data_IF_083641152278
#
_entry.id   IF_083641152278
#
_cell.length_a   1.000
_cell.length_b   1.000
_cell.length_c   1.000
_cell.angle_alpha   90.00
_cell.angle_beta   90.00
_cell.angle_gamma   90.00
#
_symmetry.space_group_name_H-M   'P 1'
#
loop_
_entity.id
_entity.type
_entity.pdbx_description
1 polymer ?
#
# COMPACT_ATOMS: atom_id res chain seq x y z
N UNK A 1 17.74 -12.82 -43.07
CA UNK A 1 18.47 -13.63 -41.83
C UNK A 1 18.52 -12.62 -40.62
N UNK A 2 17.58 -13.28 -39.93
CA UNK A 2 17.02 -12.86 -38.38
C UNK A 2 18.34 -13.30 -37.54
N UNK A 3 18.89 -12.29 -37.14
CA UNK A 3 20.30 -12.19 -36.21
C UNK A 3 19.68 -12.65 -34.85
N UNK A 4 19.26 -13.45 -34.64
CA UNK A 4 18.70 -13.98 -32.87
C UNK A 4 19.58 -12.85 -31.10
N UNK A 5 19.11 -13.05 -30.83
CA UNK A 5 19.55 -12.15 -29.61
C UNK A 5 20.64 -12.53 -28.84
N UNK A 6 20.78 -13.74 -29.13
CA UNK A 6 21.99 -14.96 -28.59
C UNK A 6 23.68 -14.67 -29.23
N UNK A 7 23.29 -14.18 -30.66
CA UNK A 7 24.27 -13.59 -31.32
C UNK A 7 24.88 -12.28 -31.18
N UNK A 8 23.60 -11.17 -31.04
CA UNK A 8 24.01 -10.45 -30.97
C UNK A 8 24.87 -9.91 -29.73
N UNK A 9 24.57 -10.58 -28.17
CA UNK A 9 25.25 -10.56 -27.27
C UNK A 9 26.70 -11.36 -27.51
N UNK A 10 26.88 -12.32 -28.26
CA UNK A 10 28.33 -12.62 -28.55
C UNK A 10 29.14 -12.09 -29.84
N UNK A 11 28.58 -11.32 -30.66
CA UNK A 11 29.14 -10.22 -30.91
C UNK A 11 29.90 -8.93 -30.72
N UNK A 12 29.03 -8.50 -29.70
CA UNK A 12 29.23 -7.35 -28.70
C UNK A 12 30.15 -7.50 -27.78
N UNK A 13 30.53 -9.11 -27.41
CA UNK A 13 31.57 -8.82 -26.54
C UNK A 13 33.00 -9.13 -27.31
N UNK A 14 32.88 -9.20 -28.89
CA UNK A 14 34.41 -9.22 -29.49
C UNK A 14 35.16 -7.97 -29.64
N UNK A 15 34.34 -7.23 -30.09
CA UNK A 15 34.44 -5.63 -30.27
C UNK A 15 35.16 -4.69 -28.96
N UNK A 16 35.08 -4.95 -28.06
CA UNK A 16 35.99 -4.18 -26.98
C UNK A 16 37.44 -4.53 -26.50
N UNK A 17 37.92 -5.37 -26.97
CA UNK A 17 39.19 -5.55 -27.04
C UNK A 17 40.40 -4.80 -27.18
N UNK A 18 40.36 -3.59 -27.29
CA UNK A 18 41.80 -2.90 -27.37
C UNK A 18 41.35 -1.49 -27.30
N UNK A 19 40.98 -0.83 -26.28
CA UNK A 19 41.25 0.85 -25.71
C UNK A 19 41.62 0.26 -24.25
N UNK A 20 42.83 0.80 -24.20
CA UNK A 20 43.86 0.78 -22.90
C UNK A 20 42.72 2.08 -22.29
N UNK A 21 41.57 1.76 -21.61
CA UNK A 21 41.15 2.34 -20.32
C UNK A 21 41.98 2.75 -18.98
N UNK A 22 42.90 3.47 -19.10
CA UNK A 22 43.40 3.95 -17.86
C UNK A 22 42.30 3.69 -16.51
N UNK A 23 42.49 2.59 -15.95
CA UNK A 23 41.63 2.10 -14.71
C UNK A 23 41.09 3.18 -13.59
N UNK A 24 40.29 4.04 -13.82
CA UNK A 24 40.14 4.84 -13.00
C UNK A 24 38.91 3.58 -11.74
N UNK A 25 39.17 3.68 -10.23
CA UNK A 25 38.97 2.72 -9.95
C UNK A 25 37.17 2.54 -9.91
N UNK A 26 36.78 1.55 -10.65
CA UNK A 26 35.22 1.38 -10.00
C UNK A 26 35.48 1.37 -8.37
N UNK A 27 34.63 2.65 -8.21
CA UNK A 27 34.29 2.59 -6.35
C UNK A 27 33.45 1.51 -6.69
N UNK A 28 33.01 0.50 -6.17
CA UNK A 28 31.76 -0.48 -5.64
C UNK A 28 30.69 0.16 -5.34
N UNK A 29 29.81 0.31 -5.97
CA UNK A 29 29.03 1.09 -4.76
C UNK A 29 28.45 -0.24 -3.85
N UNK A 30 28.63 0.48 -2.83
CA UNK A 30 27.43 0.27 -1.50
C UNK A 30 26.47 -0.54 -2.07
N UNK A 31 26.89 -2.14 -1.80
CA UNK A 31 25.49 -3.04 -2.14
C UNK A 31 24.48 -2.57 -1.36
N UNK A 32 23.69 -2.44 -2.02
CA UNK A 32 21.82 -1.95 -1.33
C UNK A 32 21.19 -2.64 -1.09
N UNK A 33 21.75 -2.12 -0.18
CA UNK A 33 20.67 -2.82 1.37
C UNK A 33 19.35 -3.40 0.79
N UNK A 34 19.32 -4.64 1.23
CA UNK A 34 17.97 -4.94 0.52
C UNK A 34 16.50 -5.03 1.58
N UNK A 35 15.74 -4.14 1.14
CA UNK A 35 14.69 -4.33 1.88
C UNK A 35 14.12 -5.57 2.12
N UNK A 36 13.79 -5.91 3.41
CA UNK A 36 13.20 -7.17 4.19
C UNK A 36 11.57 -7.16 3.35
N UNK A 37 11.09 -8.13 3.17
CA UNK A 37 9.59 -8.11 2.99
C UNK A 37 9.23 -9.45 3.14
N UNK A 38 8.21 -9.74 3.85
CA UNK A 38 7.23 -10.24 4.76
C UNK A 38 5.89 -10.93 3.70
N UNK A 39 5.89 -12.04 3.82
CA UNK A 39 4.89 -12.51 2.72
C UNK A 39 4.23 -13.88 3.61
N UNK A 40 2.26 -13.93 3.27
CA UNK A 40 2.31 -15.24 3.13
C UNK A 40 0.99 -15.60 2.35
N UNK A 41 1.18 -16.84 2.01
CA UNK A 41 -0.03 -17.57 0.95
C UNK A 41 -1.20 -17.83 1.81
N UNK A 42 -1.44 -17.35 3.25
CA UNK A 42 -2.71 -17.32 4.11
C UNK A 42 -3.24 -16.31 4.23
N UNK A 43 -4.48 -16.05 3.68
CA UNK A 43 -5.70 -14.80 3.96
C UNK A 43 -6.10 -14.88 5.48
N UNK A 44 -5.59 -15.58 6.68
CA UNK A 44 -6.43 -15.55 7.79
C UNK A 44 -6.07 -14.38 8.60
N UNK A 45 -6.96 -14.36 9.64
CA UNK A 45 -6.94 -13.16 10.63
C UNK A 45 -5.34 -13.57 11.67
N UNK A 46 -5.07 -14.56 11.82
CA UNK A 46 -3.30 -15.27 12.54
C UNK A 46 -2.20 -14.97 11.59
N UNK A 47 -2.62 -14.60 10.13
CA UNK A 47 -1.43 -14.88 9.55
C UNK A 47 -1.21 -12.88 8.97
N UNK A 48 -2.48 -12.27 9.09
CA UNK A 48 -2.73 -10.71 8.90
C UNK A 48 -1.85 -10.52 10.62
N UNK A 49 -2.37 -10.75 11.84
CA UNK A 49 -1.59 -10.35 13.22
C UNK A 49 -0.26 -10.68 12.78
N UNK A 50 0.55 -12.10 12.17
CA UNK A 50 1.61 -12.14 12.67
C UNK A 50 2.51 -11.18 11.16
N UNK A 51 2.17 -10.88 10.18
CA UNK A 51 2.44 -9.68 9.44
C UNK A 51 2.34 -8.22 10.23
N UNK A 52 1.74 -7.78 10.60
CA UNK A 52 1.69 -6.98 11.58
C UNK A 52 2.90 -7.24 12.79
N UNK A 53 3.20 -7.64 13.68
CA UNK A 53 3.90 -7.78 14.27
C UNK A 53 5.27 -7.61 13.92
N UNK A 54 5.43 -8.39 12.77
CA UNK A 54 6.90 -8.31 11.78
C UNK A 54 6.94 -6.95 11.40
N UNK A 55 6.42 -6.17 11.09
CA UNK A 55 6.01 -4.99 10.03
C UNK A 55 5.80 -3.91 11.41
N UNK A 56 5.42 -3.97 12.78
CA UNK A 56 5.65 -3.18 14.19
C UNK A 56 6.18 -2.23 14.34
N UNK A 57 6.22 -0.90 14.24
CA UNK A 57 7.05 -0.01 14.78
C UNK A 57 5.83 0.68 15.35
N UNK A 58 6.33 0.74 17.26
CA UNK A 58 5.96 1.20 18.41
C UNK A 58 5.18 2.38 18.17
N UNK A 59 3.70 2.70 17.43
CA UNK A 59 3.22 3.81 16.69
C UNK A 59 2.82 4.62 18.25
N UNK A 60 2.63 5.92 18.21
CA UNK A 60 2.34 7.00 19.08
C UNK A 60 1.06 8.02 18.71
N UNK A 61 0.70 8.12 19.76
CA UNK A 61 -0.36 9.75 19.36
C UNK A 61 -1.51 8.82 19.10
N UNK A 62 -2.53 9.49 18.19
CA UNK A 62 -4.04 9.09 17.17
C UNK A 62 -3.34 8.53 16.18
N UNK A 63 -4.18 7.00 16.26
CA UNK A 63 -3.19 6.24 15.39
C UNK A 63 -4.66 5.98 14.32
N UNK A 64 -4.94 6.15 13.16
CA UNK A 64 -5.88 5.72 11.68
C UNK A 64 -5.41 4.36 11.22
N UNK A 65 -6.43 3.82 11.08
CA UNK A 65 -6.26 2.30 10.29
C UNK A 65 -7.24 2.80 9.22
N UNK A 66 -6.70 3.15 8.30
CA UNK A 66 -7.29 2.99 6.47
C UNK A 66 -7.80 1.43 6.24
N UNK A 67 -9.14 1.88 5.99
CA UNK A 67 -9.67 0.70 5.40
C UNK A 67 -10.68 0.77 3.96
N UNK A 68 -10.60 0.02 3.58
CA UNK A 68 -11.62 0.20 1.87
C UNK A 68 -12.68 -0.42 2.44
N UNK A 69 -13.58 0.12 3.09
CA UNK A 69 -15.27 -0.02 3.64
C UNK A 69 -16.19 -0.74 2.46
N UNK A 70 -16.20 -1.01 1.05
CA UNK A 70 -16.46 -1.07 0.22
C UNK A 70 -17.80 -0.83 -0.28
N UNK A 71 -18.55 -1.06 -1.29
CA UNK A 71 -19.63 -0.79 -2.04
C UNK A 71 -21.02 -1.54 -1.16
N UNK A 72 -21.77 -1.33 -0.99
CA UNK A 72 -22.85 -1.98 0.09
C UNK A 72 -23.14 -3.54 -0.86
N UNK A 73 -23.11 -3.92 0.05
CA UNK A 73 -23.18 -5.64 0.59
C UNK A 73 -21.52 -6.35 -0.19
N UNK A 74 -20.74 -5.59 0.06
CA UNK A 74 -19.28 -6.17 -0.94
C UNK A 74 -19.71 -6.38 -2.35
N UNK A 75 -19.13 -6.98 -3.31
CA UNK A 75 -17.61 -7.86 -2.84
C UNK A 75 -16.35 -7.21 -2.42
N UNK A 76 -15.39 -8.18 -2.30
CA UNK A 76 -14.22 -7.63 -1.93
C UNK A 76 -13.98 -6.56 -0.94
N UNK A 77 -14.43 -6.68 -0.19
CA UNK A 77 -14.41 -6.42 1.80
C UNK A 77 -13.53 -7.30 2.44
N UNK A 78 -12.73 -7.01 3.18
CA UNK A 78 -11.79 -7.95 4.44
C UNK A 78 -13.00 -8.46 5.50
N UNK A 79 -12.75 -9.33 5.91
CA UNK A 79 -13.62 -10.04 7.51
C UNK A 79 -13.42 -9.09 8.42
N UNK A 80 -14.42 -8.65 8.66
CA UNK A 80 -14.93 -8.09 9.46
C UNK A 80 -14.30 -8.68 11.30
N UNK A 81 -13.90 -9.74 11.39
CA UNK A 81 -13.19 -9.86 12.31
C UNK A 81 -11.89 -9.85 12.09
N UNK A 82 -11.17 -9.65 11.09
CA UNK A 82 -9.91 -9.73 10.56
C UNK A 82 -9.15 -8.13 11.19
N UNK A 83 -10.55 -7.29 10.67
CA UNK A 83 -10.38 -5.87 10.56
C UNK A 83 -10.42 -5.56 12.57
N UNK A 84 -11.37 -6.46 13.07
CA UNK A 84 -11.57 -6.36 14.29
C UNK A 84 -10.34 -6.76 15.53
N UNK A 85 -9.52 -7.89 15.38
CA UNK A 85 -8.70 -8.14 15.50
C UNK A 85 -7.31 -7.57 15.24
N UNK A 86 -7.38 -6.95 13.98
CA UNK A 86 -5.98 -5.85 13.81
C UNK A 86 -5.99 -4.94 14.72
N UNK A 87 -7.70 -4.48 14.77
CA UNK A 87 -7.90 -3.02 15.61
C UNK A 87 -7.41 -3.56 17.38
N UNK A 88 -8.22 -4.37 17.12
CA UNK A 88 -7.72 -5.19 19.06
C UNK A 88 -6.25 -4.80 19.44
N UNK A 89 -5.28 -5.09 18.33
CA UNK A 89 -3.82 -5.06 18.90
C UNK A 89 -3.44 -3.62 18.85
N UNK A 90 -4.26 -2.55 18.04
CA UNK A 90 -4.11 -1.26 18.15
C UNK A 90 -4.81 -0.57 19.75
N UNK A 91 -4.47 -0.09 20.04
CA UNK A 91 -5.44 0.16 21.29
C UNK A 91 -5.83 1.99 21.15
N UNK A 92 -6.84 2.57 20.83
CA UNK A 92 -7.52 3.54 20.50
C UNK A 92 -6.97 3.93 19.20
N UNK A 93 -6.82 2.86 18.24
CA UNK A 93 -6.96 3.18 16.78
C UNK A 93 -8.35 3.39 16.50
N UNK A 94 -8.62 4.55 15.47
CA UNK A 94 -10.11 4.45 14.75
C UNK A 94 -10.14 4.54 13.25
N UNK A 95 -10.71 3.39 12.57
CA UNK A 95 -10.92 3.04 11.05
C UNK A 95 -11.34 4.60 10.23
N UNK A 96 -10.49 4.68 9.30
CA UNK A 96 -10.93 5.83 8.79
C UNK A 96 -11.00 5.58 7.07
N UNK A 97 -12.05 6.10 6.80
CA UNK A 97 -12.42 5.95 4.88
C UNK A 97 -12.64 7.63 4.09
N UNK A 98 -12.29 7.66 3.48
CA UNK A 98 -12.58 9.24 2.36
C UNK A 98 -14.72 8.91 1.91
N UNK A 99 -14.94 9.77 1.94
CA UNK A 99 -15.96 9.99 0.74
C UNK A 99 -15.42 9.42 -1.35
N UNK A 100 -16.19 9.11 -1.92
CA UNK A 100 -15.76 8.49 -3.39
C UNK A 100 -16.07 9.53 -4.39
N UNK A 101 -15.62 9.82 -5.30
CA UNK A 101 -15.30 10.66 -5.86
C UNK A 101 -16.46 10.17 -7.69
N UNK A 102 -16.30 8.93 -7.44
CA UNK A 102 -17.32 8.14 -8.83
C UNK A 102 -18.71 8.17 -8.07
N UNK A 103 -19.27 7.76 -8.84
CA UNK A 103 -21.11 7.69 -8.73
C UNK A 103 -21.26 6.41 -8.06
N UNK A 104 -21.77 6.24 -6.57
CA UNK A 104 -22.00 5.64 -5.84
C UNK A 104 -22.52 5.83 -4.30
N UNK A 105 -23.65 5.08 -4.21
CA UNK A 105 -23.74 6.05 -2.70
C UNK A 105 -22.71 6.59 -1.72
N UNK A 106 -21.61 5.68 -1.20
CA UNK A 106 -20.55 6.46 -1.06
C UNK A 106 -20.38 7.86 -1.10
N UNK A 107 -20.35 8.30 -2.38
CA UNK A 107 -20.27 9.75 -2.98
C UNK A 107 -20.95 10.99 -2.29
N UNK A 108 -21.84 10.52 -1.09
CA UNK A 108 -22.22 11.46 0.27
C UNK A 108 -21.50 11.13 1.54
N UNK A 109 -21.32 11.78 2.12
CA UNK A 109 -21.32 11.47 3.95
C UNK A 109 -22.33 10.45 4.30
N UNK A 110 -23.62 10.84 3.97
CA UNK A 110 -25.10 10.04 4.39
C UNK A 110 -25.14 8.45 3.83
N UNK A 111 -24.94 8.66 3.02
CA UNK A 111 -25.10 7.12 1.65
C UNK A 111 -23.61 6.64 2.27
N UNK A 112 -22.50 7.17 2.48
CA UNK A 112 -21.49 6.52 3.13
C UNK A 112 -21.52 5.58 4.62
N UNK A 113 -22.03 6.62 5.16
CA UNK A 113 -22.65 5.92 6.46
C UNK A 113 -23.52 4.88 6.67
N UNK A 114 -24.38 4.91 5.69
CA UNK A 114 -25.54 3.83 5.59
C UNK A 114 -24.90 2.96 4.80
N UNK A 115 -23.78 2.65 3.89
CA UNK A 115 -23.07 1.63 3.34
C UNK A 115 -21.73 0.96 4.58
N UNK A 116 -21.61 2.02 5.45
CA UNK A 116 -20.99 0.84 6.51
C UNK A 116 -22.07 0.30 7.67
N UNK A 117 -23.04 0.98 7.68
CA UNK A 117 -24.52 -0.13 8.64
C UNK A 117 -24.37 -1.17 7.82
N UNK A 118 -24.88 -0.80 6.43
CA UNK A 118 -24.92 -2.53 5.44
C UNK A 118 -23.80 -3.21 5.23
N UNK A 119 -22.69 -2.87 5.59
CA UNK A 119 -21.60 -3.93 5.21
C UNK A 119 -20.91 -4.19 6.80
N UNK A 120 -21.67 -3.73 7.78
CA UNK A 120 -21.40 -4.09 9.18
C UNK A 120 -20.37 -4.03 9.97
N UNK A 121 -19.44 -2.53 8.97
CA UNK A 121 -18.76 -1.78 10.19
C UNK A 121 -19.24 -0.99 11.44
N UNK A 122 -19.86 -1.49 12.18
CA UNK A 122 -20.40 -1.24 13.40
C UNK A 122 -19.90 -1.16 14.23
N UNK A 123 -18.77 -2.52 14.27
CA UNK A 123 -18.36 -2.78 15.91
C UNK A 123 -17.28 -2.00 16.57
N UNK A 124 -17.25 -0.69 15.65
CA UNK A 124 -15.94 0.26 16.32
C UNK A 124 -16.58 1.83 15.27
N UNK A 125 -16.23 2.98 15.42
CA UNK A 125 -16.08 4.39 15.25
C UNK A 125 -15.39 4.05 13.95
N UNK A 126 -16.14 4.52 12.68
CA UNK A 126 -15.53 4.83 11.11
C UNK A 126 -15.60 6.09 11.76
N UNK A 127 -14.17 6.98 10.96
CA UNK A 127 -14.54 8.54 10.69
C UNK A 127 -14.29 8.77 8.99
N UNK A 128 -15.00 9.24 8.75
CA UNK A 128 -14.97 9.55 7.06
C UNK A 128 -14.87 10.73 7.22
N UNK A 129 -13.36 10.86 6.76
CA UNK A 129 -11.81 11.92 6.91
C UNK A 129 -12.40 13.40 5.90
N UNK A 130 -13.40 13.29 5.22
CA UNK A 130 -13.56 14.62 4.54
C UNK A 130 -15.15 14.60 4.44
N UNK A 131 -15.97 14.02 5.79
CA UNK A 131 -17.17 14.35 6.03
C UNK A 131 -17.50 15.93 6.28
N UNK A 132 -16.72 16.47 6.95
CA UNK A 132 -16.31 17.91 7.47
C UNK A 132 -15.94 18.77 6.66
N UNK A 133 -15.67 18.46 5.24
CA UNK A 133 -14.67 19.23 4.45
C UNK A 133 -12.99 18.93 4.12
N UNK A 134 -12.88 19.73 3.27
CA UNK A 134 -11.04 19.65 3.18
C UNK A 134 -10.43 20.60 2.50
N UNK A 135 -9.23 20.34 2.98
CA UNK A 135 -8.65 21.52 2.84
C UNK A 135 -7.11 21.33 1.81
N UNK A 136 -7.24 22.19 1.18
CA UNK A 136 -6.21 22.29 -0.25
C UNK A 136 -4.75 22.54 -0.05
N UNK A 137 -3.74 21.80 -0.13
CA UNK A 137 -2.56 21.99 -0.14
C UNK A 137 -1.88 22.36 -0.71
N UNK A 138 -0.99 23.33 -1.12
CA UNK A 138 -0.12 23.65 -2.05
C UNK A 138 0.98 22.71 -2.28
N UNK A 139 1.00 21.96 -3.49
CA UNK A 139 2.81 21.17 -3.70
C UNK A 139 3.71 22.11 -4.30
N UNK A 140 4.62 22.52 -3.51
CA UNK A 140 5.76 23.62 -4.33
C UNK A 140 6.36 22.59 -5.46
N UNK A 141 6.38 22.95 -6.54
CA UNK A 141 7.34 22.12 -7.40
C UNK A 141 6.41 20.60 -8.48
N UNK A 142 5.02 20.83 -7.90
CA UNK A 142 4.43 19.31 -8.64
C UNK A 142 3.95 19.85 -10.05
N UNK A 143 4.16 18.69 -10.33
CA UNK A 143 3.72 18.78 -11.90
C UNK A 143 2.57 18.13 -12.91
N UNK A 144 1.61 18.66 -13.47
CA UNK A 144 0.27 17.66 -13.68
C UNK A 144 0.26 16.80 -15.03
#
# INVERSE_FOLDING_TARGET
MSVNRRQFIKAGSLALGSLAVHSLPLQARPAEEKATVYFTPEITTESLLRIYEKVYAPLQGRIAIKLHTGEPHGPNILSRDMVRALQARIPGSTIVECNVLYPSPRQTTEGHRETLRTNGWTFCPVDIMDADGEVSLPIPGGRH
#
